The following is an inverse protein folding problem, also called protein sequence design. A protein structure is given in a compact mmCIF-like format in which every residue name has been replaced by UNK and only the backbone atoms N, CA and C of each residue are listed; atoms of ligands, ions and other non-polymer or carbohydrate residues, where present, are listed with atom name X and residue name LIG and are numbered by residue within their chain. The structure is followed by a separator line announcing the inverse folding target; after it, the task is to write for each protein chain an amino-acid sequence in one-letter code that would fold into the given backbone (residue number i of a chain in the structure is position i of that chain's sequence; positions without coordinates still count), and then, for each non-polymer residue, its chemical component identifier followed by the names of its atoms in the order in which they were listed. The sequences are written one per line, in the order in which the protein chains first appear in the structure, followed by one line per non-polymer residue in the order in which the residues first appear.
data_IF_117705898235
#
_entry.id   IF_117705898235
#
_cell.length_a   1.000
_cell.length_b   1.000
_cell.length_c   1.000
_cell.angle_alpha   90.00
_cell.angle_beta   90.00
_cell.angle_gamma   90.00
#
_symmetry.space_group_name_H-M   'P 1'
#
loop_
_entity.id
_entity.type
_entity.pdbx_description
1 polymer ?
#
# COMPACT_ATOMS: atom_id res chain seq x y z
N UNK A 1 10.12 -14.45 1.86
CA UNK A 1 9.51 -13.10 1.35
C UNK A 1 10.53 -12.19 0.75
N UNK A 2 10.79 -12.16 -0.80
CA UNK A 2 11.66 -11.58 -2.14
C UNK A 2 11.64 -10.22 -2.18
N UNK A 3 12.38 -9.29 -1.13
CA UNK A 3 11.89 -8.44 -0.75
C UNK A 3 12.74 -7.82 -2.46
N UNK A 4 12.08 -6.61 -2.54
CA UNK A 4 12.52 -5.66 -3.87
C UNK A 4 13.50 -4.75 -3.89
N UNK A 5 14.82 -5.46 -4.25
CA UNK A 5 16.46 -4.85 -3.94
C UNK A 5 16.08 -3.12 -3.94
N UNK A 6 15.33 -2.98 -5.66
CA UNK A 6 15.22 -1.44 -5.94
C UNK A 6 14.23 -1.20 -5.65
N UNK A 7 13.12 -0.96 -4.48
CA UNK A 7 12.17 -0.28 -4.75
C UNK A 7 11.89 -0.36 -3.04
N UNK A 8 11.98 0.94 -2.28
CA UNK A 8 11.43 1.27 -1.47
C UNK A 8 10.05 0.45 -1.03
N UNK A 9 9.66 -0.40 0.20
CA UNK A 9 9.13 -1.32 0.97
C UNK A 9 7.89 -0.43 0.59
N UNK A 10 7.13 0.97 1.43
CA UNK A 10 6.84 1.58 1.02
C UNK A 10 5.83 1.49 0.04
N UNK A 11 6.61 2.15 -0.96
CA UNK A 11 5.89 2.08 -2.50
C UNK A 11 5.66 0.55 -3.55
N UNK A 12 6.66 -0.90 -2.98
CA UNK A 12 6.15 -1.61 -3.10
C UNK A 12 4.80 -2.45 -2.85
N UNK A 13 4.63 -1.70 -1.29
CA UNK A 13 3.48 -2.83 -0.59
C UNK A 13 2.72 -2.11 -1.25
N UNK A 14 2.18 -0.80 -1.59
CA UNK A 14 1.44 0.13 -2.32
C UNK A 14 0.66 -0.47 -3.53
N UNK A 15 1.75 -0.61 -4.66
CA UNK A 15 1.80 -0.86 -5.57
C UNK A 15 1.36 -2.71 -5.55
N UNK A 16 1.62 -3.01 -4.26
CA UNK A 16 1.22 -5.12 -4.50
C UNK A 16 -0.22 -4.86 -3.99
N UNK A 17 -0.18 -4.42 -3.10
CA UNK A 17 -2.02 -4.09 -2.70
C UNK A 17 -2.85 -3.51 -3.57
N UNK A 18 -2.41 -3.09 -4.91
CA UNK A 18 -3.52 -2.85 -6.01
C UNK A 18 -4.18 -1.14 -5.76
N UNK A 19 -3.49 -0.58 -4.52
CA UNK A 19 -4.27 0.92 -4.32
C UNK A 19 -3.62 2.04 -5.47
N UNK A 20 -2.76 1.75 -5.68
CA UNK A 20 -2.03 2.71 -6.91
C UNK A 20 -1.03 2.07 -7.94
N UNK A 21 -0.47 2.60 -8.65
CA UNK A 21 0.53 2.18 -9.86
C UNK A 21 1.83 3.03 -9.77
N UNK A 22 2.95 2.12 -10.35
CA UNK A 22 3.94 3.03 -9.94
C UNK A 22 4.53 4.11 -10.95
N UNK A 23 3.34 4.49 -11.91
CA UNK A 23 3.29 5.98 -12.37
C UNK A 23 2.60 6.87 -11.93
N UNK A 24 1.45 6.56 -10.97
CA UNK A 24 0.56 7.47 -10.23
C UNK A 24 2.09 7.96 -9.35
N UNK A 25 2.44 7.13 -8.38
CA UNK A 25 3.47 7.32 -7.43
C UNK A 25 4.48 8.21 -7.84
N UNK A 26 5.35 7.89 -9.18
CA UNK A 26 6.27 8.95 -9.83
C UNK A 26 5.46 10.27 -9.91
N UNK A 27 3.98 10.25 -10.48
CA UNK A 27 3.96 11.51 -11.09
C UNK A 27 2.86 12.50 -10.58
N UNK A 28 1.84 11.75 -10.04
CA UNK A 28 0.43 12.32 -9.56
C UNK A 28 0.44 12.58 -8.03
N UNK A 29 1.04 11.11 -6.87
CA UNK A 29 0.63 11.65 -5.81
C UNK A 29 1.88 11.96 -5.14
N UNK A 30 1.64 12.79 -4.01
CA UNK A 30 2.73 12.84 -3.07
C UNK A 30 3.30 11.95 -1.99
N UNK A 31 4.06 12.16 -1.55
CA UNK A 31 4.29 11.77 0.02
C UNK A 31 3.37 11.42 0.99
N UNK A 32 2.21 12.28 1.11
CA UNK A 32 1.51 12.25 2.03
C UNK A 32 0.29 11.29 1.04
N UNK A 33 0.17 11.42 0.27
CA UNK A 33 -0.98 10.36 -0.69
C UNK A 33 -0.21 8.74 0.03
N UNK A 34 0.98 8.61 -0.70
CA UNK A 34 1.72 7.23 -0.10
C UNK A 34 1.58 6.58 1.04
N UNK A 35 1.12 7.88 2.39
CA UNK A 35 1.04 7.57 3.67
C UNK A 35 -0.35 7.16 3.83
N UNK A 36 -1.14 7.79 3.47
CA UNK A 36 -2.48 7.55 3.63
C UNK A 36 -2.75 6.11 2.79
N UNK A 37 -2.37 6.19 1.42
CA UNK A 37 -2.62 4.89 1.25
C UNK A 37 -2.27 3.16 1.82
N UNK A 38 -1.23 3.82 2.46
CA UNK A 38 -0.31 2.28 3.30
C UNK A 38 -1.59 2.54 5.02
N UNK A 39 -1.94 3.73 5.02
CA UNK A 39 -3.36 3.70 6.48
C UNK A 39 -4.33 2.83 5.93
N UNK A 40 -5.09 3.25 4.69
CA UNK A 40 -5.87 2.07 4.07
C UNK A 40 -5.63 0.84 4.30
N UNK A 41 -4.56 0.43 3.63
CA UNK A 41 -4.24 -0.91 3.63
C UNK A 41 -4.52 -1.44 4.81
N UNK A 42 -3.89 -0.93 6.13
CA UNK A 42 -3.79 -1.54 6.99
C UNK A 42 -5.34 -1.55 8.01
N UNK A 43 -6.03 -0.58 7.93
CA UNK A 43 -7.23 -0.50 8.09
C UNK A 43 -8.42 -1.61 7.32
N UNK A 44 -8.22 -1.91 6.02
CA UNK A 44 -8.44 -3.13 5.16
C UNK A 44 -8.45 -4.13 5.77
N UNK A 45 -7.21 -4.48 6.34
CA UNK A 45 -6.97 -5.39 6.51
C UNK A 45 -7.20 -6.01 8.43
N UNK A 46 -7.24 -5.11 8.79
CA UNK A 46 -7.71 -5.04 10.26
C UNK A 46 -9.71 -5.35 10.34
N UNK A 47 -10.23 -4.76 9.10
CA UNK A 47 -11.75 -5.29 8.87
C UNK A 47 -11.72 -5.96 8.47
N UNK A 48 -10.90 -7.20 7.77
CA UNK A 48 -11.30 -8.28 7.27
C UNK A 48 -10.89 -9.61 7.63
N UNK A 49 -9.69 -9.19 9.15
CA UNK A 49 -9.78 -10.14 10.46
C UNK A 49 -11.08 -9.76 10.94
N UNK A 50 -11.62 -8.99 11.53
CA UNK A 50 -12.59 -8.43 12.62
C UNK A 50 -13.78 -8.86 11.54
N UNK A 51 -14.11 -9.07 10.29
CA UNK A 51 -15.18 -9.80 9.45
C UNK A 51 -15.29 -11.19 9.61
N UNK A 52 -13.71 -12.09 9.90
CA UNK A 52 -13.71 -13.52 9.91
C UNK A 52 -13.86 -14.01 11.75
N UNK A 53 -14.13 -13.22 12.29
CA UNK A 53 -14.15 -13.51 13.55
C UNK A 53 -15.82 -13.18 14.17
N UNK A 54 -16.59 -12.82 13.49
CA UNK A 54 -18.36 -12.61 13.39
C UNK A 54 -19.05 -13.42 12.82
#
# INVERSE_FOLDING_TARGET
MVDYVNVPRTIATVISSGKASKAELDSVLGVQDLWDLLEIIQVDAHNERVMQET
#
